data_IF_851083859951
#
_entry.id   IF_851083859951
#
_cell.length_a   1.000
_cell.length_b   1.000
_cell.length_c   1.000
_cell.angle_alpha   90.00
_cell.angle_beta   90.00
_cell.angle_gamma   90.00
#
_symmetry.space_group_name_H-M   'P 1'
#
loop_
_entity.id
_entity.type
_entity.pdbx_description
1 polymer ?
#
# COMPACT_ATOMS: atom_id res chain seq x y z
N UNK A 1 5.83 -2.37 22.80
CA UNK A 1 6.30 -3.70 21.73
C UNK A 1 5.25 -2.84 20.73
N UNK A 2 4.89 -2.40 19.44
CA UNK A 2 4.52 -2.18 18.59
C UNK A 2 3.36 -3.38 18.53
N UNK A 3 1.86 -3.14 18.74
CA UNK A 3 1.44 -4.64 18.55
C UNK A 3 1.36 -4.42 16.50
N UNK A 4 1.48 -5.42 16.26
CA UNK A 4 0.68 -5.72 14.87
C UNK A 4 -0.29 -5.59 14.80
N UNK A 5 -0.33 -4.44 13.67
CA UNK A 5 -2.15 -3.88 12.64
C UNK A 5 -1.05 -4.44 11.49
N UNK A 6 -1.99 -4.84 10.99
CA UNK A 6 -2.26 -4.31 9.34
C UNK A 6 -2.96 -5.13 8.87
N UNK A 7 -3.23 -6.44 7.87
CA UNK A 7 -4.39 -6.37 7.13
C UNK A 7 -5.85 -7.32 8.02
N UNK A 8 -5.44 -8.27 8.59
CA UNK A 8 -6.63 -8.72 9.88
C UNK A 8 -7.77 -7.56 10.66
N UNK A 9 -6.98 -6.33 11.32
CA UNK A 9 -7.67 -5.33 12.11
C UNK A 9 -8.69 -4.45 10.39
N UNK A 10 -8.22 -4.20 9.81
CA UNK A 10 -8.43 -3.04 8.32
C UNK A 10 -9.49 -4.06 8.09
N UNK A 11 -9.35 -5.39 7.39
CA UNK A 11 -10.68 -6.30 7.44
C UNK A 11 -11.78 -6.26 8.30
N UNK A 12 -11.49 -6.13 9.60
CA UNK A 12 -13.18 -5.90 10.35
C UNK A 12 -13.61 -4.36 10.60
N UNK A 13 -12.69 -3.38 10.38
CA UNK A 13 -13.01 -2.16 10.20
C UNK A 13 -13.71 -1.65 8.80
N UNK A 14 -13.38 -2.37 8.17
CA UNK A 14 -14.31 -2.34 6.77
C UNK A 14 -15.63 -3.00 6.64
N UNK A 15 -15.48 -4.26 7.58
CA UNK A 15 -16.48 -4.93 7.75
C UNK A 15 -17.86 -4.33 8.38
N UNK A 16 -17.04 -3.20 9.21
CA UNK A 16 -17.43 -3.20 10.58
C UNK A 16 -18.38 -1.29 9.75
N UNK A 17 -17.76 -1.00 8.99
CA UNK A 17 -18.26 0.15 7.86
C UNK A 17 -19.61 -0.34 7.27
N UNK A 18 -19.34 -1.35 6.70
CA UNK A 18 -19.83 -2.05 5.89
C UNK A 18 -21.56 -2.05 6.51
N UNK A 19 -21.42 -2.72 7.78
CA UNK A 19 -22.71 -3.11 8.10
C UNK A 19 -23.06 -1.71 9.34
N UNK A 20 -22.82 -0.74 9.25
CA UNK A 20 -23.31 0.32 9.36
C UNK A 20 -24.30 1.16 8.28
N UNK A 21 -23.49 0.87 7.21
CA UNK A 21 -23.98 1.53 6.18
C UNK A 21 -25.09 0.58 5.50
N UNK A 22 -25.32 -0.58 5.34
CA UNK A 22 -26.20 -1.71 5.55
C UNK A 22 -27.06 -1.31 6.85
N UNK A 23 -27.44 -0.40 7.46
CA UNK A 23 -28.08 -0.80 8.60
C UNK A 23 -28.55 -1.72 9.69
N UNK A 24 -27.69 -2.68 9.43
CA UNK A 24 -27.42 -4.06 10.18
C UNK A 24 -27.50 -3.58 11.60
N UNK A 25 -26.06 -2.37 12.15
CA UNK A 25 -26.19 -1.79 13.19
C UNK A 25 -26.29 -0.49 13.09
N UNK A 26 -27.29 0.25 13.91
CA UNK A 26 -27.27 1.45 14.32
C UNK A 26 -26.50 2.39 14.65
N UNK A 27 -25.22 1.83 15.97
CA UNK A 27 -24.53 2.85 16.59
C UNK A 27 -23.03 2.26 16.62
N UNK A 28 -22.61 3.21 16.37
CA UNK A 28 -20.62 2.66 15.91
C UNK A 28 -19.93 2.27 17.04
N UNK A 29 -20.38 2.37 18.10
CA UNK A 29 -20.17 1.56 19.23
C UNK A 29 -20.41 0.39 19.47
N UNK A 30 -21.88 -0.11 19.02
CA UNK A 30 -22.16 -1.76 18.68
C UNK A 30 -20.89 -1.58 17.86
N UNK A 31 -21.25 -1.30 16.49
CA UNK A 31 -20.22 -2.18 15.38
C UNK A 31 -18.88 -2.14 15.84
N UNK A 32 -18.12 -1.50 16.38
CA UNK A 32 -16.84 -1.40 17.52
C UNK A 32 -16.83 -2.89 18.33
N UNK A 33 -17.72 -3.03 19.15
CA UNK A 33 -17.90 -4.11 19.72
C UNK A 33 -18.43 -5.26 18.93
N UNK A 34 -19.14 -5.50 18.36
CA UNK A 34 -19.34 -6.93 17.29
C UNK A 34 -18.23 -7.30 16.45
N UNK A 35 -17.20 -6.03 16.30
CA UNK A 35 -16.18 -6.38 15.15
C UNK A 35 -14.89 -5.99 15.59
N UNK A 36 -14.75 -6.59 16.74
CA UNK A 36 -13.62 -6.40 17.47
C UNK A 36 -12.45 -5.02 17.27
N UNK A 37 -13.11 -4.22 17.22
CA UNK A 37 -12.08 -2.97 16.65
C UNK A 37 -11.97 -1.48 17.66
N UNK A 38 -11.00 -0.99 17.77
CA UNK A 38 -10.96 0.22 18.71
C UNK A 38 -11.86 0.88 18.13
N UNK A 39 -12.89 2.09 19.11
CA UNK A 39 -13.92 2.67 18.56
C UNK A 39 -13.62 4.33 18.00
N UNK A 40 -12.40 4.43 18.06
CA UNK A 40 -11.77 5.95 17.48
C UNK A 40 -10.75 5.39 16.28
N UNK A 41 -10.23 4.37 16.03
CA UNK A 41 -9.79 3.80 14.65
C UNK A 41 -10.82 3.49 14.15
N UNK A 42 -12.34 3.24 14.22
CA UNK A 42 -13.70 2.84 13.38
C UNK A 42 -14.09 4.00 13.07
N UNK A 43 -14.28 5.38 14.24
CA UNK A 43 -14.39 7.00 13.97
C UNK A 43 -13.53 7.16 12.84
N UNK A 44 -12.33 7.81 13.18
CA UNK A 44 -11.67 7.75 12.07
C UNK A 44 -11.87 7.44 10.64
N UNK A 45 -11.73 6.45 10.54
CA UNK A 45 -12.16 5.77 9.10
C UNK A 45 -13.37 5.99 8.89
N UNK A 46 -14.29 6.09 9.40
CA UNK A 46 -15.30 6.76 8.86
C UNK A 46 -15.92 7.99 8.41
N UNK A 47 -14.35 8.87 9.37
CA UNK A 47 -14.56 10.16 8.57
C UNK A 47 -12.96 10.97 7.86
N UNK A 48 -12.67 9.42 6.92
CA UNK A 48 -12.14 9.26 5.74
C UNK A 48 -10.49 9.46 6.10
N UNK A 49 -10.39 9.28 7.30
CA UNK A 49 -8.57 9.14 7.32
C UNK A 49 -8.32 7.75 6.92
N UNK A 50 -7.36 7.62 6.47
CA UNK A 50 -6.61 6.52 5.56
C UNK A 50 -5.96 5.94 6.45
N UNK A 51 -5.04 4.22 6.03
CA UNK A 51 -4.62 4.01 6.57
C UNK A 51 -3.14 4.19 7.06
N UNK A 52 -2.57 4.42 8.39
CA UNK A 52 -1.52 4.77 8.26
C UNK A 52 -0.20 4.26 7.67
N UNK A 53 -0.52 3.09 6.54
CA UNK A 53 0.78 2.84 6.30
C UNK A 53 0.00 2.16 4.93
N UNK A 54 -1.17 2.41 4.50
CA UNK A 54 -2.02 2.70 3.00
C UNK A 54 -1.59 4.03 2.15
N UNK A 55 -1.32 4.91 3.01
CA UNK A 55 -1.01 6.10 2.43
C UNK A 55 0.27 6.72 1.82
N UNK A 56 0.74 6.91 0.65
CA UNK A 56 1.68 7.90 0.62
C UNK A 56 1.60 9.00 0.98
N UNK A 57 2.48 8.98 2.26
CA UNK A 57 3.09 9.92 2.78
C UNK A 57 4.20 10.55 2.00
N UNK A 58 4.79 11.96 2.26
CA UNK A 58 6.54 12.38 2.08
C UNK A 58 7.07 11.48 2.39
N UNK A 59 7.22 10.55 3.08
CA UNK A 59 7.76 9.80 3.71
C UNK A 59 8.31 8.38 3.06
N UNK A 60 7.62 8.50 1.99
CA UNK A 60 7.90 7.09 0.97
C UNK A 60 8.80 7.44 -0.43
N UNK A 61 10.12 7.22 -0.98
CA UNK A 61 10.70 7.67 -1.51
C UNK A 61 10.24 7.27 -3.11
N UNK A 62 9.48 6.56 -3.01
CA UNK A 62 8.81 6.16 -4.34
C UNK A 62 6.93 6.66 -4.56
N UNK A 63 7.06 7.36 -5.69
CA UNK A 63 5.26 7.78 -6.10
C UNK A 63 4.38 6.29 -6.30
N UNK A 64 2.99 6.84 -5.89
CA UNK A 64 1.94 5.37 -6.17
C UNK A 64 2.33 4.70 -8.12
N UNK A 65 2.89 5.95 -8.57
CA UNK A 65 2.74 5.29 -9.98
C UNK A 65 4.18 4.53 -10.58
N UNK A 66 5.25 5.20 -9.52
CA UNK A 66 6.83 4.20 -9.57
C UNK A 66 6.58 3.04 -9.45
N UNK A 67 5.58 2.65 -7.77
CA UNK A 67 5.77 1.28 -7.60
C UNK A 67 4.69 0.78 -8.25
N UNK A 68 3.46 1.40 -8.97
CA UNK A 68 3.00 0.26 -9.74
C UNK A 68 3.91 -0.05 -10.84
N UNK A 69 4.59 0.82 -11.42
CA UNK A 69 5.44 0.48 -12.23
C UNK A 69 6.63 -0.46 -11.87
N UNK A 70 6.94 -0.78 -10.85
CA UNK A 70 7.73 -2.16 -10.29
C UNK A 70 7.13 -3.36 -10.18
N UNK A 71 6.23 -3.02 -9.47
CA UNK A 71 5.37 -3.74 -9.49
C UNK A 71 4.80 -5.14 -11.38
N UNK A 72 4.78 -4.19 -12.12
CA UNK A 72 4.61 -4.59 -13.54
C UNK A 72 5.72 -5.40 -14.06
N UNK A 73 6.77 -4.21 -13.47
CA UNK A 73 8.14 -4.98 -13.81
C UNK A 73 8.38 -6.24 -13.47
N UNK A 74 8.13 -6.47 -11.86
CA UNK A 74 7.99 -7.99 -11.18
C UNK A 74 7.49 -8.71 -12.00
N UNK A 75 6.48 -8.80 -11.95
CA UNK A 75 5.36 -9.26 -12.60
C UNK A 75 5.78 -9.94 -14.12
N UNK A 76 6.04 -9.01 -14.96
CA UNK A 76 6.79 -9.70 -16.16
C UNK A 76 7.84 -9.98 -16.28
N UNK A 77 8.98 -9.95 -15.33
CA UNK A 77 10.27 -11.03 -15.13
C UNK A 77 9.78 -12.38 -14.48
N UNK A 78 8.82 -11.79 -13.66
CA UNK A 78 8.29 -13.84 -13.22
C UNK A 78 7.69 -14.42 -13.84
N UNK A 79 6.79 -13.58 -14.78
CA UNK A 79 6.08 -14.61 -16.31
C UNK A 79 7.36 -15.14 -17.19
N UNK A 80 8.15 -14.56 -17.30
CA UNK A 80 9.51 -14.56 -18.47
C UNK A 80 10.28 -16.11 -17.66
N UNK A 81 10.15 -16.39 -16.48
CA UNK A 81 10.90 -17.34 -15.71
C UNK A 81 11.98 -17.47 -15.10
N UNK A 82 12.24 -16.17 -15.14
CA UNK A 82 12.95 -15.48 -13.89
C UNK A 82 12.70 -14.80 -12.88
N UNK A 83 12.52 -15.58 -11.40
CA UNK A 83 12.35 -15.08 -10.59
C UNK A 83 13.38 -13.32 -10.00
N UNK A 84 12.52 -12.60 -9.78
CA UNK A 84 13.36 -10.89 -9.33
C UNK A 84 14.03 -11.30 -8.57
N UNK A 85 15.34 -11.13 -8.13
CA UNK A 85 16.17 -11.13 -7.26
C UNK A 85 15.33 -9.87 -6.45
N UNK A 86 15.92 -10.05 -4.97
CA UNK A 86 16.04 -8.23 -4.17
C UNK A 86 16.59 -7.33 -4.88
N UNK A 87 17.81 -7.61 -5.28
CA UNK A 87 18.84 -6.46 -5.49
C UNK A 87 18.40 -6.12 -6.73
N UNK A 88 18.17 -6.62 -8.10
CA UNK A 88 17.11 -6.24 -9.56
C UNK A 88 16.15 -5.50 -9.08
N UNK A 89 15.32 -6.24 -8.26
CA UNK A 89 13.94 -5.18 -7.53
C UNK A 89 14.56 -3.64 -7.22
N UNK A 90 15.68 -3.92 -6.59
CA UNK A 90 16.25 -2.24 -5.86
C UNK A 90 16.94 -1.70 -6.84
N UNK A 91 17.40 -2.17 -7.73
CA UNK A 91 18.27 -1.45 -9.10
C UNK A 91 16.85 -0.99 -9.65
N UNK A 92 16.44 -1.88 -9.89
CA UNK A 92 14.75 -1.04 -11.13
C UNK A 92 13.98 0.07 -10.46
N UNK A 93 13.84 0.22 -8.87
CA UNK A 93 13.06 0.96 -8.03
C UNK A 93 14.04 1.89 -7.72
N UNK A 94 15.70 2.44 -7.77
CA UNK A 94 16.31 2.96 -8.35
C UNK A 94 16.52 3.97 -9.64
N UNK A 95 16.85 3.29 -10.12
CA UNK A 95 16.62 3.97 -12.04
C UNK A 95 15.17 4.34 -11.75
N UNK A 96 13.88 4.11 -11.60
CA UNK A 96 12.30 5.02 -11.22
C UNK A 96 12.86 5.94 -10.87
N UNK A 97 13.31 6.28 -9.58
CA UNK A 97 13.23 7.26 -9.18
C UNK A 97 14.08 8.25 -9.69
N UNK A 98 15.68 7.74 -10.26
CA UNK A 98 16.41 9.01 -11.00
C UNK A 98 15.83 9.37 -11.76
N UNK A 99 15.40 8.26 -13.11
CA UNK A 99 14.70 8.82 -13.95
C UNK A 99 13.39 10.10 -14.08
N UNK A 100 13.35 10.56 -12.17
CA UNK A 100 12.12 11.14 -12.06
C UNK A 100 12.58 12.80 -11.87
N UNK A 101 14.23 12.27 -11.07
CA UNK A 101 15.07 13.83 -11.13
C UNK A 101 16.16 14.08 -11.82
N UNK A 102 15.64 13.42 -13.15
CA UNK A 102 16.61 14.08 -13.93
C UNK A 102 16.00 14.26 -15.53
N UNK A 103 16.57 15.42 -15.69
CA UNK A 103 16.27 16.14 -17.23
C UNK A 103 16.92 14.86 -18.25
N UNK A 104 16.53 13.99 -18.72
CA UNK A 104 17.12 13.30 -19.21
C UNK A 104 18.67 13.39 -20.34
N UNK A 105 19.40 12.64 -20.37
CA UNK A 105 19.61 11.69 -21.47
C UNK A 105 19.52 10.20 -20.92
N UNK A 106 18.76 9.04 -22.11
CA UNK A 106 19.64 7.67 -21.97
C UNK A 106 20.80 7.22 -22.67
N UNK A 107 21.85 6.50 -21.57
CA UNK A 107 22.55 5.18 -22.22
C UNK A 107 23.13 4.58 -21.17
N UNK A 108 22.78 3.94 -21.16
CA UNK A 108 24.07 2.28 -21.04
C UNK A 108 23.57 1.48 -21.97
N UNK A 109 24.07 1.48 -22.91
CA UNK A 109 24.22 0.64 -24.11
C UNK A 109 25.64 -0.17 -23.20
N UNK A 110 25.01 -1.95 -23.17
CA UNK A 110 25.99 -2.67 -22.85
C UNK A 110 27.28 -2.93 -23.37
N UNK A 111 28.61 -2.70 -22.51
CA UNK A 111 29.71 -3.04 -23.59
C UNK A 111 30.02 -4.31 -23.23
N UNK A 112 29.88 -5.14 -24.46
CA UNK A 112 30.59 -6.70 -24.83
C UNK A 112 31.42 -6.25 -25.18
#
# INVERSE_FOLDING_TARGET
>A
MPKKLHAQQEGRIILAINALKNKQIKSIQAAARNFDVPLATLHNRMNGHPEAFSTYTKAFRMTQIEEKSLIRWIIFIGTRGMPPKPSGVQSMANTLISERDEPTPPSFVGKN
#
